data_IF_636749017461
#
_entry.id   IF_636749017461
#
_cell.length_a   1.000
_cell.length_b   1.000
_cell.length_c   1.000
_cell.angle_alpha   90.00
_cell.angle_beta   90.00
_cell.angle_gamma   90.00
#
_symmetry.space_group_name_H-M   'P 1'
#
loop_
_entity.id
_entity.type
_entity.pdbx_description
1 polymer ?
#
# COMPACT_ATOMS: atom_id res chain seq x y z
N UNK A 1 8.86 -7.87 -2.11
CA UNK A 1 7.86 -7.84 -3.11
C UNK A 1 7.96 -7.66 -4.42
N UNK A 2 9.01 -6.55 -4.85
CA UNK A 2 10.01 -7.27 -5.75
C UNK A 2 10.57 -8.36 -6.16
N UNK A 3 11.29 -8.84 -5.15
CA UNK A 3 12.50 -9.89 -5.14
C UNK A 3 11.62 -11.40 -5.52
N UNK A 4 9.97 -11.81 -5.30
CA UNK A 4 9.70 -12.81 -5.58
C UNK A 4 8.57 -12.36 -6.84
N UNK A 5 7.86 -11.41 -7.40
CA UNK A 5 7.38 -11.38 -8.17
C UNK A 5 8.28 -11.30 -10.06
N UNK A 6 9.39 -10.73 -10.06
CA UNK A 6 10.19 -10.11 -10.86
C UNK A 6 9.81 -9.01 -12.03
N UNK A 7 10.85 -9.18 -12.50
CA UNK A 7 10.10 -8.03 -13.67
C UNK A 7 8.91 -8.20 -14.50
N UNK A 8 9.00 -9.57 -15.02
CA UNK A 8 7.98 -9.69 -15.89
C UNK A 8 6.42 -10.37 -15.51
N UNK A 9 5.88 -9.78 -13.71
CA UNK A 9 5.06 -9.82 -13.29
C UNK A 9 3.82 -8.93 -13.63
N UNK A 10 2.86 -10.13 -13.97
CA UNK A 10 1.70 -9.40 -14.24
C UNK A 10 0.96 -8.35 -13.36
N UNK A 11 -0.11 -7.21 -13.84
CA UNK A 11 -0.96 -6.75 -12.44
C UNK A 11 -1.72 -7.48 -12.09
N UNK A 12 -2.17 -8.51 -12.39
CA UNK A 12 -3.11 -9.42 -10.87
C UNK A 12 -2.21 -10.18 -10.28
N UNK A 13 -1.01 -10.28 -10.67
CA UNK A 13 0.13 -11.15 -9.52
C UNK A 13 0.63 -9.99 -9.00
N UNK A 14 1.12 -8.70 -9.15
CA UNK A 14 1.74 -8.04 -8.14
C UNK A 14 0.06 -7.34 -7.48
N UNK A 15 -1.64 -7.16 -8.13
CA UNK A 15 -2.20 -7.19 -7.00
C UNK A 15 -2.60 -8.53 -5.86
N UNK A 16 -2.21 -9.76 -6.60
CA UNK A 16 -2.41 -10.70 -5.81
C UNK A 16 -1.74 -10.35 -4.32
N UNK A 17 -0.17 -10.32 -4.46
CA UNK A 17 0.60 -10.02 -3.54
C UNK A 17 0.36 -8.72 -3.31
N UNK A 18 -0.06 -7.81 -3.15
CA UNK A 18 -0.49 -6.46 -2.32
C UNK A 18 -1.66 -6.50 -1.46
N UNK A 19 -2.50 -7.65 -1.90
CA UNK A 19 -3.44 -8.02 -0.98
C UNK A 19 -3.30 -9.01 -0.04
N UNK A 20 -2.02 -9.72 -0.24
CA UNK A 20 -1.38 -10.81 0.74
C UNK A 20 -0.25 -9.94 1.43
N UNK A 21 0.33 -9.04 1.34
CA UNK A 21 1.20 -8.71 2.36
C UNK A 21 -0.08 -7.53 3.30
N UNK A 22 -0.80 -7.08 2.59
CA UNK A 22 -1.87 -6.17 3.34
C UNK A 22 -2.62 -7.11 4.51
N UNK A 23 -3.08 -8.48 4.29
CA UNK A 23 -3.61 -9.34 4.87
C UNK A 23 -3.62 -9.65 6.25
N UNK A 24 -1.60 -9.92 5.83
CA UNK A 24 -0.32 -10.11 6.57
C UNK A 24 -0.29 -9.35 7.77
N UNK A 25 -0.16 -7.67 7.51
CA UNK A 25 -0.03 -6.45 8.13
C UNK A 25 -1.08 -6.69 9.06
N UNK A 26 -2.47 -6.81 8.67
CA UNK A 26 -3.51 -6.97 9.09
C UNK A 26 -3.81 -8.18 10.17
N UNK A 27 -2.55 -9.28 9.88
CA UNK A 27 -2.94 -10.32 11.22
C UNK A 27 -1.95 -10.31 11.89
N UNK A 28 -0.87 -10.45 11.25
CA UNK A 28 0.45 -10.93 11.82
C UNK A 28 1.73 -9.73 12.49
N UNK A 29 1.05 -8.77 11.36
CA UNK A 29 2.19 -7.27 11.49
C UNK A 29 1.54 -6.13 12.66
N UNK A 30 0.53 -6.66 13.35
CA UNK A 30 -0.35 -5.97 14.20
C UNK A 30 0.60 -5.14 15.83
N UNK A 31 1.19 -4.74 16.28
CA UNK A 31 1.53 -3.91 17.39
C UNK A 31 0.71 -3.52 17.68
N UNK A 32 0.74 -4.11 19.47
CA UNK A 32 -0.15 -3.25 20.35
C UNK A 32 0.04 -1.98 21.30
N UNK A 33 -0.21 -1.22 20.98
CA UNK A 33 0.30 -0.32 21.08
C UNK A 33 0.37 0.46 22.72
N UNK A 34 -0.57 -0.37 23.77
CA UNK A 34 -0.51 -0.51 24.74
C UNK A 34 -0.95 -1.66 25.12
N UNK A 35 -0.68 -2.78 26.20
CA UNK A 35 -1.50 -3.79 27.07
C UNK A 35 -3.27 -3.71 27.01
N UNK A 36 -3.53 -4.82 26.30
CA UNK A 36 -4.88 -4.58 26.12
C UNK A 36 -5.75 -4.30 25.09
N UNK A 37 -4.79 -3.37 24.51
CA UNK A 37 -5.71 -2.85 22.93
C UNK A 37 -4.83 -3.42 21.57
N UNK A 38 -5.67 -4.40 21.50
CA UNK A 38 -5.43 -5.44 19.94
C UNK A 38 -6.54 -5.21 19.38
N UNK A 39 -7.48 -4.65 19.50
CA UNK A 39 -8.63 -4.20 18.05
C UNK A 39 -8.06 -4.01 16.86
N UNK A 40 -8.78 -4.59 16.02
CA UNK A 40 -7.67 -4.77 14.33
C UNK A 40 -8.28 -2.94 13.53
N UNK A 41 -9.51 -2.82 14.25
CA UNK A 41 -9.01 -1.09 13.68
C UNK A 41 -8.33 0.00 13.93
N UNK A 42 -7.46 -0.07 15.54
CA UNK A 42 -6.12 0.52 15.66
C UNK A 42 -5.09 0.23 14.89
N UNK A 43 -4.72 -0.57 14.77
CA UNK A 43 -3.87 -1.01 13.85
C UNK A 43 -3.93 -0.67 12.57
N UNK A 44 -4.86 -0.64 11.59
CA UNK A 44 -5.70 -0.52 10.68
C UNK A 44 -5.50 0.82 10.17
N UNK A 45 -5.69 2.09 11.09
CA UNK A 45 -5.42 2.98 11.13
C UNK A 45 -4.02 3.47 11.31
N UNK A 46 -3.35 2.98 11.81
CA UNK A 46 -1.67 3.42 11.78
C UNK A 46 -1.14 3.06 10.37
N UNK A 47 -1.45 1.64 9.53
CA UNK A 47 -1.08 1.61 8.43
C UNK A 47 -1.37 2.21 7.52
N UNK A 48 -2.99 3.14 7.10
CA UNK A 48 -3.10 4.12 6.06
C UNK A 48 -2.60 5.32 6.67
N UNK A 49 -2.02 5.68 8.07
CA UNK A 49 -1.31 6.67 8.30
C UNK A 49 -0.18 6.50 7.59
N UNK A 50 0.51 5.65 7.53
CA UNK A 50 2.08 5.23 7.04
C UNK A 50 2.07 5.36 5.24
N UNK A 51 1.17 4.87 4.95
CA UNK A 51 0.92 5.03 3.26
C UNK A 51 0.44 5.98 3.01
N UNK A 52 -0.35 7.12 3.50
CA UNK A 52 -0.36 8.04 3.09
C UNK A 52 0.86 9.14 3.12
N UNK A 53 1.69 8.98 4.37
CA UNK A 53 3.02 9.47 4.71
C UNK A 53 4.11 9.07 3.46
N UNK A 54 3.84 7.90 2.22
CA UNK A 54 4.38 7.43 1.52
C UNK A 54 5.66 6.79 2.54
N UNK A 55 5.38 5.87 3.48
CA UNK A 55 6.33 5.22 4.31
C UNK A 55 6.59 4.20 4.02
N UNK A 56 5.09 3.04 3.90
CA UNK A 56 4.58 2.28 3.58
C UNK A 56 4.14 2.07 1.88
N UNK A 57 4.36 1.09 0.95
CA UNK A 57 3.37 1.09 -0.16
C UNK A 57 3.05 -0.27 0.18
N UNK A 58 1.64 -1.17 -0.08
CA UNK A 58 0.79 -1.85 -0.56
C UNK A 58 0.84 -2.36 -1.85
N UNK A 59 1.64 -2.15 -3.31
CA UNK A 59 1.54 -2.12 -4.38
C UNK A 59 3.10 -2.27 -5.02
N UNK A 60 3.67 -3.13 -5.65
CA UNK A 60 5.78 -2.61 -5.98
C UNK A 60 5.10 -1.01 -7.03
N UNK A 61 4.18 -0.62 -7.85
CA UNK A 61 4.33 0.35 -8.74
C UNK A 61 3.06 1.40 -7.81
N UNK A 62 2.88 1.23 -6.11
CA UNK A 62 2.46 1.96 -5.56
C UNK A 62 2.67 3.70 -6.14
N UNK A 63 3.90 3.94 -5.89
CA UNK A 63 4.23 5.51 -6.12
C UNK A 63 3.93 6.21 -7.38
N UNK A 64 4.11 4.99 -8.64
CA UNK A 64 3.89 5.47 -10.05
C UNK A 64 2.92 5.86 -10.17
N UNK A 65 1.63 4.64 -9.95
CA UNK A 65 0.26 4.60 -9.97
C UNK A 65 -0.41 5.97 -9.04
N UNK A 66 0.25 6.59 -8.08
CA UNK A 66 0.02 7.46 -7.17
C UNK A 66 0.08 8.80 -7.96
N UNK A 67 1.28 8.88 -8.03
CA UNK A 67 1.77 10.03 -9.02
C UNK A 67 0.73 10.01 -10.63
N UNK A 68 0.44 8.96 -10.93
CA UNK A 68 -0.61 9.07 -12.54
C UNK A 68 -1.93 9.87 -12.18
N UNK A 69 -1.95 9.29 -10.76
CA UNK A 69 -3.60 10.04 -10.00
C UNK A 69 -3.60 11.60 -10.17
N UNK A 70 -2.34 11.89 -9.16
CA UNK A 70 -2.17 13.37 -8.32
C UNK A 70 -1.42 14.10 -9.55
N UNK A 71 -0.95 13.89 -10.85
CA UNK A 71 -0.77 14.44 -11.49
C UNK A 71 -2.13 15.29 -12.31
N UNK A 72 -2.26 16.72 -12.04
CA UNK A 72 -3.34 16.89 -12.42
C UNK A 72 -3.47 17.10 -14.19
N UNK A 73 -4.93 16.84 -14.49
CA UNK A 73 -5.32 17.09 -15.73
C UNK A 73 -5.13 18.70 -16.35
N UNK A 74 -5.27 19.74 -15.44
CA UNK A 74 -4.71 20.78 -16.10
C UNK A 74 -3.91 20.39 -16.72
N UNK A 75 -2.69 20.14 -17.14
CA UNK A 75 -1.30 20.15 -18.08
C UNK A 75 -1.76 20.20 -19.23
N UNK A 76 -3.57 19.24 -19.88
CA UNK A 76 -3.31 19.02 -21.16
C UNK A 76 -4.58 19.69 -21.60
N UNK A 77 -5.18 21.03 -21.17
CA UNK A 77 -6.55 21.70 -21.53
C UNK A 77 -5.33 22.80 -22.38
N UNK A 78 -3.94 22.97 -21.79
CA UNK A 78 -3.71 24.33 -23.13
C UNK A 78 -2.74 23.79 -23.96
N UNK A 79 -3.49 23.49 -25.38
CA UNK A 79 -2.36 23.64 -26.19
C UNK A 79 -3.91 23.34 -27.70
#
# INVERSE_FOLDING_TARGET
>A
MEDELGPAATEAQKVAAAKAIYKWAMREGRRSIRPGCDEPFVSKGSFHILADDLRVGWHVDFLSRLMTILEPAEASAAQ
#
